data_IF_876195506217
#
_entry.id   IF_876195506217
#
_cell.length_a   1.000
_cell.length_b   1.000
_cell.length_c   1.000
_cell.angle_alpha   90.00
_cell.angle_beta   90.00
_cell.angle_gamma   90.00
#
_symmetry.space_group_name_H-M   'P 1'
#
loop_
_entity.id
_entity.type
_entity.pdbx_description
1 polymer ?
#
# COMPACT_ATOMS: atom_id res chain seq x y z
N UNK A 1 -31.09 2.87 -16.92
CA UNK A 1 -31.02 1.60 -15.92
C UNK A 1 -30.23 1.28 -15.19
N UNK A 2 -28.76 1.50 -15.71
CA UNK A 2 -27.54 1.20 -14.74
C UNK A 2 -26.96 2.74 -14.40
N UNK A 3 -27.33 3.82 -15.29
CA UNK A 3 -27.11 4.91 -14.72
C UNK A 3 -28.15 5.51 -13.56
N UNK A 4 -29.67 5.10 -13.21
CA UNK A 4 -30.25 5.30 -12.11
C UNK A 4 -30.27 4.48 -11.11
N UNK A 5 -29.64 3.52 -11.21
CA UNK A 5 -28.98 2.23 -10.24
C UNK A 5 -27.53 2.97 -9.28
N UNK A 6 -26.88 3.68 -10.27
CA UNK A 6 -25.48 4.16 -9.67
C UNK A 6 -26.00 5.67 -9.16
N UNK A 7 -26.38 6.27 -9.40
CA UNK A 7 -27.32 7.48 -8.60
C UNK A 7 -28.09 7.50 -7.40
N UNK A 8 -28.64 6.25 -7.27
CA UNK A 8 -29.24 5.65 -6.26
C UNK A 8 -28.17 5.00 -5.14
N UNK A 9 -27.35 4.15 -5.78
CA UNK A 9 -26.19 4.36 -5.02
C UNK A 9 -25.24 5.31 -4.07
N UNK A 10 -24.96 6.43 -5.02
CA UNK A 10 -24.63 7.23 -4.82
C UNK A 10 -25.70 7.88 -3.48
N UNK A 11 -26.98 8.06 -3.94
CA UNK A 11 -27.68 8.85 -2.52
C UNK A 11 -27.41 8.14 -1.90
N UNK A 12 -27.27 7.23 -1.13
CA UNK A 12 -26.86 6.03 -0.20
C UNK A 12 -25.56 5.78 0.66
N UNK A 13 -24.86 6.32 -0.02
CA UNK A 13 -23.37 6.44 0.16
C UNK A 13 -23.15 6.89 1.45
N UNK A 14 -22.60 6.46 2.38
CA UNK A 14 -22.09 7.22 3.88
C UNK A 14 -20.92 7.87 3.29
N UNK A 15 -20.02 7.60 2.61
CA UNK A 15 -19.03 8.35 2.49
C UNK A 15 -19.03 9.09 1.39
N UNK A 16 -20.09 9.60 0.76
CA UNK A 16 -20.23 10.86 -0.14
C UNK A 16 -19.52 12.09 0.15
N UNK A 17 -19.60 12.47 1.14
CA UNK A 17 -19.27 14.12 1.70
C UNK A 17 -17.46 13.51 1.75
N UNK A 18 -16.98 12.25 1.48
CA UNK A 18 -15.31 12.53 1.81
C UNK A 18 -15.19 12.75 0.31
N UNK A 19 -15.55 12.75 -0.69
CA UNK A 19 -15.01 13.57 -2.09
C UNK A 19 -14.46 15.03 -1.67
N UNK A 20 -15.89 15.51 -1.21
CA UNK A 20 -15.34 17.13 -0.80
C UNK A 20 -13.74 17.11 -0.36
N UNK A 21 -13.64 16.54 0.35
CA UNK A 21 -12.13 16.65 1.30
C UNK A 21 -11.04 16.61 0.48
N UNK A 22 -11.29 15.88 -1.27
CA UNK A 22 -10.04 15.92 -2.07
C UNK A 22 -9.53 17.18 -3.21
N UNK A 23 -9.18 17.40 -3.86
CA UNK A 23 -8.31 17.84 -4.77
C UNK A 23 -8.28 16.55 -6.09
N UNK A 24 -9.44 17.23 -6.95
CA UNK A 24 -9.49 16.37 -7.75
C UNK A 24 -8.68 17.24 -9.40
N UNK A 25 -8.12 16.49 -10.05
CA UNK A 25 -7.50 16.90 -11.42
C UNK A 25 -8.55 17.44 -12.23
N UNK A 26 -8.41 18.54 -12.94
CA UNK A 26 -9.03 18.87 -13.79
C UNK A 26 -8.65 18.85 -15.33
N UNK A 27 -10.09 18.56 -16.80
CA UNK A 27 -9.09 18.57 -18.27
C UNK A 27 -10.33 19.30 -18.58
N UNK A 28 -9.44 20.77 -19.70
CA UNK A 28 -10.74 20.99 -20.31
C UNK A 28 -11.79 21.67 -18.92
N UNK A 29 -11.57 22.04 -18.22
CA UNK A 29 -12.26 22.56 -17.14
C UNK A 29 -13.48 22.03 -16.07
N UNK A 30 -13.12 20.54 -16.53
CA UNK A 30 -14.12 19.64 -16.48
C UNK A 30 -13.35 18.34 -15.13
N UNK A 31 -13.96 17.87 -13.85
CA UNK A 31 -13.16 17.00 -13.26
C UNK A 31 -12.75 16.10 -13.86
N UNK A 32 -11.62 15.71 -13.71
CA UNK A 32 -11.41 14.41 -14.10
C UNK A 32 -11.92 12.85 -13.33
N UNK A 33 -12.30 11.54 -13.62
CA UNK A 33 -12.44 10.94 -13.73
C UNK A 33 -11.34 10.00 -12.80
N UNK A 34 -11.27 10.52 -12.10
CA UNK A 34 -9.42 9.21 -11.22
C UNK A 34 -9.64 8.13 -10.76
N UNK A 35 -8.90 7.29 -11.47
CA UNK A 35 -9.30 6.02 -11.23
C UNK A 35 -7.66 5.20 -10.93
N UNK A 36 -6.77 5.86 -10.57
CA UNK A 36 -5.59 5.54 -10.46
C UNK A 36 -4.78 5.92 -9.18
N UNK A 37 -5.43 5.53 -8.12
CA UNK A 37 -5.50 5.67 -6.80
C UNK A 37 -4.62 4.40 -6.41
N UNK A 38 -4.69 3.36 -7.03
CA UNK A 38 -3.33 2.53 -7.14
C UNK A 38 -2.15 3.09 -7.91
N UNK A 39 -1.68 4.16 -7.91
CA UNK A 39 -0.40 4.42 -8.52
C UNK A 39 0.01 5.53 -7.63
N UNK A 40 -1.09 6.72 -7.59
CA UNK A 40 -1.05 7.86 -7.00
C UNK A 40 -2.51 8.03 -6.27
N UNK A 41 -2.85 8.31 -5.11
CA UNK A 41 -3.65 8.90 -4.60
C UNK A 41 -4.42 10.55 -4.68
N UNK A 42 -4.94 11.22 -4.72
CA UNK A 42 -5.28 12.48 -4.70
C UNK A 42 -4.85 12.98 -3.24
N UNK A 43 -4.51 14.20 -3.35
CA UNK A 43 -4.32 14.89 -2.64
C UNK A 43 -5.49 15.68 -1.74
N UNK A 44 -5.74 15.11 -0.10
CA UNK A 44 -6.51 15.79 0.65
C UNK A 44 -6.03 17.13 0.70
N UNK A 45 -6.80 17.67 0.75
CA UNK A 45 -7.17 19.54 0.64
C UNK A 45 -6.47 20.06 1.88
N UNK A 46 -6.38 19.17 3.47
CA UNK A 46 -5.73 19.74 4.83
C UNK A 46 -4.71 19.24 4.45
N UNK A 47 -3.37 18.70 3.48
CA UNK A 47 -2.70 18.41 3.82
C UNK A 47 -1.63 19.94 3.87
N UNK A 48 -2.08 20.77 2.51
CA UNK A 48 -1.40 22.20 2.40
C UNK A 48 -1.34 22.75 4.56
N UNK A 49 -2.53 22.52 5.26
CA UNK A 49 -2.32 23.40 6.29
C UNK A 49 -1.60 22.46 7.63
N UNK A 50 -1.38 21.10 7.19
CA UNK A 50 -0.59 20.20 8.22
C UNK A 50 0.64 20.73 8.09
N UNK A 51 1.29 20.84 6.68
CA UNK A 51 2.77 21.58 6.17
C UNK A 51 2.81 22.82 6.60
N UNK A 52 1.76 23.55 6.39
CA UNK A 52 1.98 25.07 6.85
C UNK A 52 2.34 24.97 8.11
N UNK A 53 1.41 24.29 9.37
CA UNK A 53 2.16 24.39 10.21
C UNK A 53 2.95 23.98 10.55
N UNK A 54 3.70 22.96 10.34
CA UNK A 54 5.26 22.18 10.53
C UNK A 54 6.52 23.56 10.51
N UNK A 55 6.05 24.13 9.19
CA UNK A 55 6.54 25.13 8.67
C UNK A 55 6.63 26.28 9.08
N UNK A 56 5.85 26.94 10.02
CA UNK A 56 5.35 28.09 11.21
C UNK A 56 5.94 27.08 12.04
N UNK A 57 6.18 26.45 12.56
CA UNK A 57 6.53 25.91 14.19
C UNK A 57 8.13 25.97 13.54
N UNK A 58 8.76 25.56 12.39
CA UNK A 58 10.63 25.78 12.26
C UNK A 58 10.24 26.88 12.28
N UNK A 59 9.75 27.75 11.66
CA UNK A 59 10.06 29.67 11.41
C UNK A 59 10.33 30.18 12.91
N UNK A 60 9.38 29.93 13.83
CA UNK A 60 8.99 29.91 15.10
C UNK A 60 9.73 29.87 16.22
N UNK A 61 9.99 28.27 16.58
CA UNK A 61 10.43 27.54 17.37
C UNK A 61 12.17 27.33 17.23
N UNK A 62 12.32 27.13 16.18
CA UNK A 62 13.82 26.64 15.56
C UNK A 62 14.01 25.35 15.60
N UNK A 63 14.61 24.82 16.55
CA UNK A 63 15.42 23.57 17.41
C UNK A 63 14.60 23.06 18.60
N UNK A 64 13.64 24.43 18.68
CA UNK A 64 12.90 24.08 20.20
C UNK A 64 11.94 23.22 19.61
N UNK A 65 11.43 23.20 18.52
CA UNK A 65 10.08 22.34 18.09
C UNK A 65 10.59 20.98 17.68
N UNK A 66 11.52 20.92 18.01
CA UNK A 66 11.50 18.86 18.56
C UNK A 66 10.93 18.88 20.11
N UNK A 67 10.51 19.70 20.74
CA UNK A 67 9.96 19.56 22.37
C UNK A 67 8.98 20.21 22.28
N UNK A 68 8.37 21.21 21.75
CA UNK A 68 7.57 22.61 21.91
C UNK A 68 6.71 22.31 20.97
N UNK A 69 5.09 22.57 21.57
CA UNK A 69 4.14 22.61 20.70
C UNK A 69 4.38 24.21 19.77
N UNK A 70 3.70 24.00 18.83
CA UNK A 70 3.49 25.45 17.59
C UNK A 70 1.99 25.16 17.52
N UNK A 71 1.11 25.88 18.01
CA UNK A 71 -0.03 26.05 17.87
C UNK A 71 -0.78 26.92 16.87
N UNK A 72 -1.39 26.30 15.45
CA UNK A 72 -1.63 27.11 14.17
C UNK A 72 -3.40 27.02 14.22
N UNK A 73 -3.81 28.26 13.30
CA UNK A 73 -5.09 28.69 13.81
C UNK A 73 -6.01 27.57 12.82
N UNK A 74 -5.63 26.78 11.95
CA UNK A 74 -6.37 26.31 11.34
C UNK A 74 -6.46 24.40 11.68
N UNK A 75 -5.62 24.20 12.72
CA UNK A 75 -5.44 22.63 12.93
C UNK A 75 -5.98 22.71 14.70
N UNK A 76 -6.63 21.66 15.22
CA UNK A 76 -6.39 21.18 16.71
C UNK A 76 -5.37 21.54 17.47
N UNK A 77 -5.20 21.83 18.55
CA UNK A 77 -4.29 22.34 19.15
C UNK A 77 -3.29 21.26 19.64
N UNK A 78 -2.19 21.37 19.70
CA UNK A 78 -0.76 20.32 19.66
C UNK A 78 -0.65 19.88 18.30
N UNK A 79 -1.07 20.24 17.52
CA UNK A 79 -0.67 19.48 15.89
C UNK A 79 0.82 19.78 15.12
N UNK A 80 1.10 20.42 15.77
CA UNK A 80 2.74 20.84 15.09
C UNK A 80 3.90 21.11 16.25
N UNK A 81 4.83 20.77 15.74
CA UNK A 81 6.24 20.85 16.35
C UNK A 81 6.09 19.31 17.23
N UNK A 82 6.95 19.37 18.57
CA UNK A 82 7.40 17.80 19.32
C UNK A 82 7.59 17.14 18.05
N UNK A 83 8.85 16.94 16.90
CA UNK A 83 9.33 16.45 16.12
C UNK A 83 10.13 15.48 16.53
N UNK A 84 10.90 15.34 17.62
CA UNK A 84 11.24 14.02 18.86
C UNK A 84 10.52 12.70 18.51
N UNK A 85 8.95 12.83 19.02
CA UNK A 85 8.54 11.76 18.91
C UNK A 85 6.77 12.11 17.92
N UNK A 86 7.20 12.85 16.77
CA UNK A 86 6.45 12.81 15.59
C UNK A 86 5.42 11.53 14.92
N UNK A 87 6.24 10.82 14.99
CA UNK A 87 5.79 9.43 14.30
C UNK A 87 4.72 8.87 14.94
N UNK A 88 5.22 8.99 16.28
CA UNK A 88 4.40 8.43 17.45
C UNK A 88 2.56 8.77 17.27
N UNK A 89 2.53 10.17 16.38
CA UNK A 89 1.31 11.03 16.08
C UNK A 89 0.43 9.86 14.81
N UNK A 90 1.19 9.04 14.06
CA UNK A 90 0.74 8.26 13.32
C UNK A 90 0.39 7.06 13.24
N UNK A 91 0.93 6.56 14.66
CA UNK A 91 1.70 5.19 15.03
C UNK A 91 -0.35 4.64 14.67
N UNK A 92 -0.83 5.08 15.82
CA UNK A 92 -2.54 4.95 16.33
C UNK A 92 -3.28 4.86 14.94
N UNK A 93 -3.57 5.34 14.18
CA UNK A 93 -4.40 5.14 13.01
C UNK A 93 -3.88 4.14 11.87
N UNK A 94 -2.30 4.28 11.93
CA UNK A 94 -1.51 3.85 10.58
C UNK A 94 -1.22 1.90 11.35
N UNK A 95 -1.62 1.59 13.05
CA UNK A 95 -1.69 0.26 13.05
C UNK A 95 -2.94 -0.04 13.16
N UNK A 96 -4.06 0.71 13.26
CA UNK A 96 -5.72 0.32 13.06
C UNK A 96 -5.74 -0.59 11.69
N UNK A 97 -5.05 0.55 10.62
CA UNK A 97 -5.53 0.48 9.45
C UNK A 97 -5.09 -1.06 8.72
N UNK A 98 -3.84 -1.64 8.93
CA UNK A 98 -3.01 -3.25 8.87
C UNK A 98 -3.45 -3.84 10.02
N UNK A 99 -4.08 -3.59 11.37
CA UNK A 99 -4.12 -4.73 12.20
C UNK A 99 -3.30 -5.00 12.81
N UNK A 100 -2.55 -4.27 13.64
CA UNK A 100 -1.04 -4.38 13.93
C UNK A 100 -1.62 -3.84 15.68
N UNK A 101 -0.36 -4.00 16.62
CA UNK A 101 -0.14 -3.43 17.66
C UNK A 101 0.42 -1.83 17.61
N UNK A 102 0.30 -0.81 18.54
CA UNK A 102 1.47 0.23 18.31
C UNK A 102 2.76 -0.07 18.76
N UNK A 103 3.08 -1.13 19.52
CA UNK A 103 4.43 -1.52 19.47
C UNK A 103 4.73 -1.93 18.04
N UNK A 104 4.12 -2.64 17.10
CA UNK A 104 4.64 -3.36 16.34
C UNK A 104 4.61 -1.97 14.34
N UNK A 105 3.97 -1.31 14.87
CA UNK A 105 4.08 -0.37 13.31
C UNK A 105 5.26 0.56 13.96
N UNK A 106 5.94 1.23 12.76
CA UNK A 106 6.25 2.30 12.33
C UNK A 106 6.16 3.40 11.02
N UNK A 107 6.01 4.45 10.62
CA UNK A 107 6.07 5.15 9.67
C UNK A 107 7.72 5.39 9.56
N UNK A 108 8.26 5.23 8.83
CA UNK A 108 10.14 5.21 8.69
C UNK A 108 10.67 5.17 6.94
N UNK A 109 11.21 6.34 6.93
CA UNK A 109 12.07 6.10 5.01
C UNK A 109 10.74 5.70 4.13
N UNK A 110 11.36 5.01 2.97
CA UNK A 110 10.20 4.73 1.48
C UNK A 110 9.91 3.29 1.58
N UNK A 111 8.94 2.74 0.93
CA UNK A 111 9.29 0.82 0.64
C UNK A 111 9.91 0.26 0.87
N UNK A 112 10.91 0.42 -0.48
CA UNK A 112 12.12 -0.16 -1.01
C UNK A 112 13.31 -0.40 0.00
N UNK A 113 13.32 0.80 0.38
CA UNK A 113 14.35 1.16 1.77
C UNK A 113 13.69 0.47 3.04
N UNK A 114 12.74 0.27 3.32
CA UNK A 114 11.72 -0.57 4.46
C UNK A 114 12.43 -2.16 3.88
N UNK A 115 11.86 -2.48 2.66
CA UNK A 115 11.78 -3.72 2.41
C UNK A 115 13.40 -4.58 2.97
N UNK A 116 14.33 -3.71 2.49
CA UNK A 116 16.23 -4.10 2.68
C UNK A 116 16.28 -3.98 4.26
N UNK A 117 15.56 -3.07 5.03
CA UNK A 117 16.05 -3.00 6.17
C UNK A 117 15.12 -4.50 6.79
N UNK A 118 14.21 -4.75 6.62
CA UNK A 118 13.37 -6.17 6.68
C UNK A 118 14.46 -7.18 6.38
N UNK A 119 15.04 -7.04 5.23
CA UNK A 119 15.64 -8.45 4.59
C UNK A 119 17.00 -8.62 5.24
N UNK A 120 17.55 -7.45 6.05
CA UNK A 120 18.94 -7.20 6.47
C UNK A 120 18.61 -7.99 7.80
N UNK A 121 17.39 -7.42 8.34
CA UNK A 121 16.76 -8.40 9.85
C UNK A 121 16.15 -10.27 9.63
N UNK A 122 15.40 -10.33 8.51
CA UNK A 122 15.23 -11.55 8.61
C UNK A 122 15.67 -12.81 8.03
N UNK A 123 16.45 -11.95 6.26
CA UNK A 123 17.16 -13.19 4.99
C UNK A 123 18.54 -13.55 6.15
N UNK A 124 18.38 -14.64 6.68
CA UNK A 124 19.56 -15.06 7.47
C UNK A 124 20.12 -16.43 7.05
N UNK A 125 20.65 -16.45 5.55
CA UNK A 125 21.09 -17.50 4.42
C UNK A 125 21.93 -17.85 5.28
N UNK A 126 21.79 -19.40 5.34
CA UNK A 126 22.67 -20.53 5.70
C UNK A 126 23.50 -21.57 4.72
N UNK A 127 23.83 -22.14 4.73
CA UNK A 127 24.36 -23.98 3.68
C UNK A 127 23.07 -24.38 3.15
N UNK A 128 22.05 -24.40 4.17
CA UNK A 128 20.85 -25.11 3.98
C UNK A 128 19.26 -24.51 3.49
N UNK A 129 19.64 -23.59 3.94
CA UNK A 129 18.37 -22.86 3.83
C UNK A 129 18.92 -20.75 3.19
N UNK A 130 18.69 -20.59 2.10
CA UNK A 130 19.61 -19.70 1.45
C UNK A 130 18.84 -19.24 0.79
N UNK A 131 17.41 -19.46 0.33
CA UNK A 131 16.31 -19.19 -0.75
C UNK A 131 15.52 -18.43 -0.28
N UNK A 132 14.74 -17.46 -1.28
CA UNK A 132 13.77 -16.65 -1.13
C UNK A 132 12.62 -16.90 -2.37
N UNK A 133 11.34 -16.88 -1.75
CA UNK A 133 10.12 -17.56 -2.05
C UNK A 133 9.74 -16.12 -2.42
N UNK A 134 9.07 -15.59 -3.70
CA UNK A 134 8.44 -14.39 -4.19
C UNK A 134 7.45 -15.14 -5.43
N UNK A 135 6.61 -14.37 -5.60
CA UNK A 135 5.39 -15.13 -6.84
C UNK A 135 6.33 -14.34 -8.41
N UNK A 136 5.88 -14.71 -9.33
CA UNK A 136 6.34 -14.88 -10.50
C UNK A 136 5.90 -13.58 -11.04
N UNK A 137 6.55 -12.65 -11.87
CA UNK A 137 5.92 -11.68 -12.54
C UNK A 137 5.66 -10.75 -11.37
N UNK A 138 7.07 -10.87 -10.66
CA UNK A 138 6.67 -10.04 -9.10
C UNK A 138 6.89 -8.34 -9.34
N UNK A 139 6.53 -7.04 -8.64
CA UNK A 139 7.20 -5.64 -8.84
C UNK A 139 8.67 -5.70 -8.81
N UNK A 140 8.27 -5.20 -10.30
CA UNK A 140 10.46 -4.91 -10.29
C UNK A 140 11.38 -4.47 -9.18
N UNK A 141 10.68 -3.50 -8.59
CA UNK A 141 11.53 -3.03 -7.49
C UNK A 141 11.76 -4.17 -6.47
N UNK A 142 10.56 -4.77 -6.29
CA UNK A 142 10.89 -6.01 -4.86
C UNK A 142 11.33 -7.05 -5.63
N UNK A 143 11.60 -7.99 -6.72
CA UNK A 143 12.24 -8.73 -6.91
C UNK A 143 13.87 -8.29 -7.19
N UNK A 144 14.00 -6.66 -7.76
CA UNK A 144 15.51 -6.30 -7.82
C UNK A 144 16.23 -6.46 -6.44
N UNK A 145 14.92 -5.51 -5.36
CA UNK A 145 15.60 -5.72 -3.81
C UNK A 145 15.87 -7.20 -3.35
N UNK A 146 15.08 -7.60 -3.81
CA UNK A 146 15.63 -9.48 -3.21
C UNK A 146 16.76 -9.78 -3.76
N UNK A 147 16.74 -9.62 -5.53
CA UNK A 147 18.52 -10.39 -5.83
C UNK A 147 19.62 -9.27 -5.51
N UNK A 148 19.56 -7.80 -5.27
CA UNK A 148 20.36 -6.89 -4.34
C UNK A 148 20.65 -7.83 -3.03
N UNK A 149 19.78 -8.65 -2.20
CA UNK A 149 20.24 -9.28 -1.03
C UNK A 149 21.00 -10.59 -1.34
N UNK A 150 20.80 -11.38 -2.61
CA UNK A 150 21.44 -12.08 -2.42
C UNK A 150 22.99 -11.76 -2.91
N UNK A 151 23.30 -11.29 -3.56
CA UNK A 151 24.67 -10.27 -4.64
C UNK A 151 24.81 -9.82 -3.30
N UNK A 152 24.70 -9.53 -2.00
CA UNK A 152 25.14 -8.83 -0.60
C UNK A 152 25.64 -9.77 -0.12
N UNK A 153 24.91 -11.56 0.49
CA UNK A 153 25.10 -12.62 0.99
C UNK A 153 26.33 -13.43 -0.06
N UNK A 154 27.00 -12.86 -1.14
CA UNK A 154 27.85 -13.69 -1.97
C UNK A 154 27.32 -15.03 -2.93
N UNK A 155 25.40 -14.98 -2.89
CA UNK A 155 24.77 -15.57 -4.03
C UNK A 155 24.37 -14.93 -4.81
N UNK A 156 23.85 -16.15 -5.92
CA UNK A 156 23.16 -15.45 -7.47
C UNK A 156 21.71 -15.95 -6.97
N UNK A 157 20.83 -14.97 -8.16
CA UNK A 157 19.41 -15.50 -8.35
C UNK A 157 19.40 -16.72 -8.72
N UNK A 158 19.89 -16.96 -9.55
CA UNK A 158 19.42 -18.44 -10.35
C UNK A 158 19.77 -19.81 -8.73
N UNK A 159 20.62 -19.60 -8.59
CA UNK A 159 20.54 -20.41 -6.89
C UNK A 159 19.47 -20.01 -5.88
N UNK A 160 19.20 -19.03 -5.92
CA UNK A 160 18.65 -18.72 -4.66
C UNK A 160 17.20 -18.07 -4.43
N UNK A 161 16.72 -17.70 -6.14
CA UNK A 161 15.02 -17.11 -6.13
C UNK A 161 14.79 -18.66 -6.12
N UNK A 162 13.72 -18.14 -6.39
CA UNK A 162 12.17 -19.23 -6.05
C UNK A 162 11.04 -18.40 -6.61
N UNK A 163 10.10 -18.30 -7.89
CA UNK A 163 9.58 -17.89 -8.35
C UNK A 163 8.46 -18.61 -9.01
N UNK A 164 7.35 -18.51 -7.53
CA UNK A 164 5.66 -19.36 -7.54
C UNK A 164 5.60 -18.95 -9.45
N UNK A 165 4.66 -20.09 -10.08
CA UNK A 165 4.09 -19.56 -11.01
C UNK A 165 2.74 -18.97 -10.89
N UNK A 166 1.92 -18.82 -11.34
CA UNK A 166 0.19 -18.72 -11.14
C UNK A 166 -0.38 -19.98 -12.09
N UNK A 167 -0.98 -20.81 -11.63
CA UNK A 167 -2.22 -21.52 -11.66
C UNK A 167 -3.05 -21.79 -12.27
N UNK A 168 -3.93 -20.13 -12.54
CA UNK A 168 -5.06 -19.91 -13.11
C UNK A 168 -5.27 -18.96 -13.77
N UNK A 169 -4.69 -18.77 -15.08
CA UNK A 169 -4.26 -18.08 -15.93
C UNK A 169 -3.44 -16.81 -15.40
N UNK A 170 -3.45 -15.68 -14.84
CA UNK A 170 -2.32 -14.84 -14.14
C UNK A 170 -2.73 -14.43 -12.66
N UNK A 171 -3.48 -15.72 -12.26
CA UNK A 171 -3.97 -15.81 -10.89
C UNK A 171 -3.14 -16.89 -10.33
N UNK A 172 -2.70 -16.66 -8.74
CA UNK A 172 -2.02 -17.76 -7.72
C UNK A 172 -3.18 -18.10 -6.75
N UNK A 173 -3.49 -20.02 -6.58
CA UNK A 173 -4.31 -19.92 -5.71
C UNK A 173 -3.84 -20.32 -4.57
N UNK A 174 -4.11 -19.64 -3.31
CA UNK A 174 -3.60 -20.17 -2.09
C UNK A 174 -2.77 -21.36 -2.31
N UNK A 175 -3.85 -22.75 -2.31
CA UNK A 175 -3.08 -24.21 -2.43
C UNK A 175 -1.38 -23.82 -3.41
N UNK A 176 -1.80 -23.53 -4.24
CA UNK A 176 -0.44 -23.26 -4.76
C UNK A 176 0.66 -22.71 -4.33
N UNK A 177 0.33 -21.82 -3.75
CA UNK A 177 1.54 -20.57 -2.91
C UNK A 177 1.88 -21.75 -1.68
N UNK A 178 1.07 -22.65 -0.70
CA UNK A 178 1.28 -22.85 0.00
C UNK A 178 1.85 -24.30 -0.27
N UNK A 179 1.52 -24.98 -1.59
CA UNK A 179 2.44 -26.03 -1.53
C UNK A 179 3.86 -25.86 -2.41
N UNK A 180 4.16 -24.73 -2.98
CA UNK A 180 5.45 -24.27 -3.16
C UNK A 180 6.25 -23.79 -1.75
N UNK A 181 5.75 -23.40 -0.78
CA UNK A 181 6.42 -23.08 0.25
C UNK A 181 6.45 -24.33 1.44
N UNK A 182 5.90 -25.65 1.22
CA UNK A 182 5.75 -26.58 1.70
C UNK A 182 7.36 -27.76 0.95
N UNK A 183 7.48 -27.50 -0.54
CA UNK A 183 7.92 -27.98 -1.21
C UNK A 183 9.33 -28.11 -0.88
N UNK A 184 9.44 -26.63 -1.08
CA UNK A 184 10.78 -25.88 -0.68
C UNK A 184 11.46 -25.45 0.62
N UNK A 185 10.60 -25.75 1.76
CA UNK A 185 10.47 -25.10 3.27
C UNK A 185 12.31 -25.60 3.65
N UNK A 186 12.32 -26.88 3.52
CA UNK A 186 13.67 -27.39 3.52
C UNK A 186 14.90 -26.17 2.82
N UNK A 187 14.83 -25.43 2.02
CA UNK A 187 15.98 -24.50 1.54
C UNK A 187 15.60 -22.91 1.46
N UNK A 188 14.39 -22.75 2.02
CA UNK A 188 14.01 -21.24 1.94
C UNK A 188 14.48 -20.33 3.49
N UNK A 189 14.87 -19.31 3.26
CA UNK A 189 15.86 -18.55 4.46
C UNK A 189 14.63 -17.66 4.66
N UNK A 190 14.11 -16.98 3.71
CA UNK A 190 12.18 -16.22 3.85
C UNK A 190 11.41 -16.59 2.53
N UNK A 191 10.56 -15.76 2.90
CA UNK A 191 9.11 -15.59 1.88
C UNK A 191 9.31 -14.22 1.68
N UNK A 192 8.78 -13.47 0.42
CA UNK A 192 8.36 -12.11 0.23
C UNK A 192 6.82 -12.68 -0.47
N UNK A 193 6.00 -11.82 -0.23
CA UNK A 193 4.79 -11.85 -1.27
C UNK A 193 4.43 -10.64 -0.99
N UNK A 194 3.33 -9.82 -1.93
CA UNK A 194 2.05 -9.28 -2.24
C UNK A 194 1.19 -9.28 -1.50
N UNK A 195 0.69 -8.16 -0.66
CA UNK A 195 -0.88 -8.48 -0.36
C UNK A 195 -1.70 -8.21 -1.31
N UNK A 196 -1.69 -7.56 -2.17
CA UNK A 196 -2.23 -7.19 -3.45
C UNK A 196 -1.48 -7.18 -4.62
N UNK A 197 -1.77 -8.65 -5.35
CA UNK A 197 -0.87 -8.25 -6.74
C UNK A 197 -1.10 -7.26 -7.39
N UNK A 198 -0.24 -6.31 -8.02
CA UNK A 198 -0.19 -5.05 -8.35
C UNK A 198 -1.03 -5.16 -9.98
N UNK A 199 -0.64 -6.16 -10.90
CA UNK A 199 -0.63 -6.43 -12.27
C UNK A 199 -2.46 -6.78 -12.21
N UNK A 200 -2.94 -7.54 -11.21
CA UNK A 200 -4.45 -8.30 -11.24
C UNK A 200 -4.91 -7.65 -10.28
N UNK A 201 -4.41 -7.46 -9.23
CA UNK A 201 -5.64 -6.76 -8.25
C UNK A 201 -5.92 -8.09 -7.59
N UNK A 202 -5.20 -8.79 -7.19
CA UNK A 202 -5.22 -10.28 -6.83
C UNK A 202 -5.08 -9.68 -5.44
N UNK A 203 -6.17 -10.19 -4.13
CA UNK A 203 -5.41 -10.54 -2.74
C UNK A 203 -5.37 -11.64 -2.84
N UNK A 204 -4.34 -11.67 -1.67
CA UNK A 204 -3.89 -13.04 -1.48
C UNK A 204 -4.10 -13.38 -0.34
N UNK A 205 -4.26 -14.65 0.30
CA UNK A 205 -5.02 -15.11 1.31
C UNK A 205 -3.69 -14.77 2.56
N UNK A 206 -3.06 -14.10 2.63
CA UNK A 206 -1.84 -13.73 4.00
C UNK A 206 -1.93 -14.58 4.89
N UNK A 207 -3.36 -14.82 5.34
CA UNK A 207 -3.56 -15.57 6.60
C UNK A 207 -3.22 -16.85 6.36
N UNK A 208 -3.65 -17.53 5.55
CA UNK A 208 -3.38 -19.27 5.43
C UNK A 208 -2.21 -19.07 4.75
N UNK A 209 -1.21 -18.49 3.61
CA UNK A 209 -0.29 -18.80 3.91
C UNK A 209 0.75 -18.39 4.94
N UNK A 210 1.00 -17.17 5.78
CA UNK A 210 1.20 -17.38 6.83
C UNK A 210 1.47 -18.39 7.99
N UNK A 211 0.26 -19.38 8.17
CA UNK A 211 -0.14 -20.22 8.98
C UNK A 211 1.10 -21.71 8.37
N UNK A 212 0.96 -21.62 7.19
CA UNK A 212 1.72 -22.92 6.27
C UNK A 212 3.74 -22.36 6.48
N UNK A 213 3.93 -20.68 6.31
CA UNK A 213 5.46 -20.40 6.74
C UNK A 213 5.91 -20.54 8.19
N UNK A 214 4.76 -20.12 9.19
CA UNK A 214 5.19 -20.38 10.49
C UNK A 214 5.29 -21.71 11.24
N UNK A 215 4.55 -22.95 10.31
CA UNK A 215 4.99 -23.86 10.66
C UNK A 215 6.10 -24.94 10.11
N UNK A 216 7.02 -24.40 9.16
CA UNK A 216 8.15 -24.39 8.73
C UNK A 216 9.41 -23.55 9.60
N UNK A 217 8.86 -22.70 10.09
CA UNK A 217 9.52 -21.48 11.12
C UNK A 217 10.52 -21.06 9.94
N UNK A 218 9.80 -20.58 8.93
CA UNK A 218 10.39 -19.57 7.52
C UNK A 218 9.77 -18.18 7.49
N UNK A 219 10.44 -17.09 8.34
CA UNK A 219 9.92 -16.05 8.04
C UNK A 219 9.71 -15.54 7.06
N UNK A 220 8.18 -14.90 6.84
CA UNK A 220 7.28 -14.33 5.94
C UNK A 220 7.36 -12.36 5.80
N UNK A 221 7.42 -11.83 4.66
CA UNK A 221 6.93 -10.38 5.15
C UNK A 221 5.86 -10.25 3.41
N UNK A 222 5.66 -9.32 3.87
CA UNK A 222 4.42 -8.57 2.73
C UNK A 222 4.27 -7.31 2.15
N UNK A 223 4.95 -7.16 0.40
CA UNK A 223 4.51 -5.96 0.15
C UNK A 223 3.32 -5.38 0.08
N UNK A 224 3.18 -4.54 1.00
CA UNK A 224 1.72 -4.15 1.43
C UNK A 224 1.51 -2.52 0.27
N UNK A 225 1.99 -2.24 -0.55
CA UNK A 225 1.96 -1.18 -1.49
C UNK A 225 0.67 -1.49 -2.56
N UNK A 226 -0.24 -2.29 -2.37
CA UNK A 226 -1.53 -1.89 -2.66
C UNK A 226 -2.69 -2.74 -1.97
N UNK A 227 -1.95 -2.90 -0.68
CA UNK A 227 -3.13 -3.22 -0.14
C UNK A 227 -3.25 -2.52 1.06
N UNK A 228 -2.22 -1.75 2.11
CA UNK A 228 -2.48 -0.57 2.56
C UNK A 228 -3.40 0.47 2.00
N UNK A 229 -4.49 0.68 2.94
CA UNK A 229 -5.81 1.68 2.35
C UNK A 229 -6.95 0.92 1.68
N UNK A 230 -6.63 -0.24 1.32
CA UNK A 230 -7.40 -1.14 -0.05
C UNK A 230 -8.53 -2.05 0.49
N UNK A 231 -7.47 -3.10 1.68
CA UNK A 231 -8.34 -3.89 1.99
C UNK A 231 -7.77 -3.98 3.38
N UNK A 232 -8.97 -5.15 4.26
CA UNK A 232 -9.04 -5.11 5.82
C UNK A 232 -8.00 -6.20 5.67
N UNK A 233 -6.41 -5.74 6.33
CA UNK A 233 -6.11 -6.40 7.30
C UNK A 233 -5.46 -6.68 8.74
N UNK A 234 -5.63 -8.06 9.53
CA UNK A 234 -5.13 -8.17 10.48
C UNK A 234 -3.34 -8.96 10.92
N UNK A 235 -3.22 -7.74 10.79
CA UNK A 235 -1.46 -8.26 10.69
C UNK A 235 -0.62 -9.02 11.96
N UNK A 236 -0.61 -8.15 13.13
CA UNK A 236 -0.72 -9.07 14.38
C UNK A 236 -1.60 -10.67 14.54
N UNK A 237 -2.83 -10.74 14.12
CA UNK A 237 -3.71 -11.94 14.38
C UNK A 237 -3.12 -13.21 13.59
N UNK A 238 -2.73 -12.70 12.48
CA UNK A 238 -1.98 -13.33 11.32
C UNK A 238 -0.67 -13.87 11.43
N UNK A 239 0.04 -13.35 12.57
CA UNK A 239 1.03 -13.59 12.94
C UNK A 239 2.57 -13.55 11.65
N UNK A 240 1.75 -12.53 11.23
CA UNK A 240 2.72 -11.80 9.96
C UNK A 240 4.37 -11.67 10.37
N UNK A 241 5.63 -12.02 9.96
CA UNK A 241 6.55 -11.31 10.38
C UNK A 241 6.85 -9.88 10.23
N UNK A 242 7.31 -9.63 9.23
CA UNK A 242 7.15 -8.28 8.27
C UNK A 242 6.24 -7.82 7.33
N UNK A 243 5.84 -6.51 7.53
CA UNK A 243 5.58 -5.69 6.24
C UNK A 243 5.95 -4.42 5.73
N UNK A 244 5.74 -4.14 4.56
CA UNK A 244 6.24 -3.16 4.45
C UNK A 244 4.95 -1.83 3.12
N UNK A 245 4.80 -0.76 3.70
CA UNK A 245 3.62 -0.35 2.42
C UNK A 245 4.67 1.12 1.88
N UNK A 246 3.92 2.00 0.54
CA UNK A 246 4.49 3.02 0.49
C UNK A 246 2.75 3.59 0.57
N UNK A 247 2.50 4.87 1.22
CA UNK A 247 1.15 5.67 1.79
C UNK A 247 1.43 7.01 1.01
N UNK A 248 1.92 6.77 -0.17
CA UNK A 248 1.51 7.49 -1.55
C UNK A 248 0.05 7.00 -2.40
N UNK A 249 0.14 5.68 -2.16
CA UNK A 249 -1.01 5.52 -3.05
C UNK A 249 -2.34 5.33 -2.48
N UNK A 250 -2.86 4.17 -2.13
CA UNK A 250 -4.39 4.68 -1.36
C UNK A 250 -4.58 5.67 -0.21
N UNK A 251 -3.43 5.36 0.48
CA UNK A 251 -2.96 6.05 1.87
C UNK A 251 -3.14 7.84 1.35
N UNK A 252 -2.84 8.05 0.15
CA UNK A 252 -3.24 9.55 -0.72
C UNK A 252 -2.05 10.79 0.26
N UNK A 253 -1.19 10.08 0.46
CA UNK A 253 -0.08 11.00 1.36
C UNK A 253 0.85 11.84 0.60
N UNK A 254 0.72 11.86 -0.63
CA UNK A 254 1.52 12.52 -1.39
C UNK A 254 2.69 11.94 -2.29
N UNK A 255 3.29 12.72 -3.24
CA UNK A 255 4.41 12.15 -4.03
C UNK A 255 5.75 11.60 -3.32
N UNK A 256 6.34 10.28 -3.49
CA UNK A 256 7.23 10.28 -2.77
C UNK A 256 7.33 9.57 -0.93
N UNK A 257 6.09 10.22 -0.53
CA UNK A 257 5.73 10.01 1.07
C UNK A 257 6.46 9.07 1.78
N UNK A 258 6.92 9.41 2.93
CA UNK A 258 7.38 8.31 3.94
C UNK A 258 6.11 7.18 4.52
N UNK A 259 7.01 6.01 4.05
CA UNK A 259 6.25 4.82 3.91
C UNK A 259 5.97 4.48 5.75
N UNK A 260 5.16 3.11 5.88
CA UNK A 260 5.07 2.24 6.83
C UNK A 260 5.87 0.71 6.88
N UNK A 261 6.06 0.55 8.16
CA UNK A 261 6.49 -0.86 8.40
C UNK A 261 5.58 -1.49 9.16
N UNK A 262 5.40 -2.71 9.28
CA UNK A 262 4.94 -3.41 10.57
C UNK A 262 5.99 -4.39 11.07
N UNK A 263 6.39 -4.75 11.96
CA UNK A 263 7.39 -5.93 12.80
C UNK A 263 6.82 -6.63 14.03
N UNK A 264 6.27 -7.61 13.95
CA UNK A 264 5.59 -8.83 14.80
C UNK A 264 6.18 -8.33 15.79
N UNK A 265 4.77 -8.18 17.44
CA UNK A 265 6.02 -8.16 18.89
C UNK A 265 6.79 -9.13 18.91
N UNK A 266 7.11 -10.42 18.56
CA UNK A 266 7.91 -11.31 19.07
C UNK A 266 9.03 -11.31 18.35
N UNK A 267 9.03 -10.20 17.37
CA UNK A 267 10.24 -9.82 17.17
C UNK A 267 10.82 -8.65 17.85
N UNK A 268 9.92 -7.52 17.61
CA UNK A 268 10.67 -6.59 18.70
C UNK A 268 10.82 -6.23 19.91
N UNK A 269 10.49 -7.46 20.59
CA UNK A 269 11.09 -7.44 22.02
C UNK A 269 12.19 -8.21 21.89
N UNK A 270 12.44 -8.89 20.93
CA UNK A 270 14.03 -9.26 20.52
C UNK A 270 15.33 -8.21 20.25
N UNK A 271 15.43 -7.37 21.69
CA UNK A 271 16.61 -6.76 20.82
C UNK A 271 17.82 -7.40 20.99
N UNK A 272 17.97 -8.58 20.94
CA UNK A 272 19.12 -9.19 20.13
C UNK A 272 19.35 -9.35 18.56
N UNK A 273 18.10 -9.26 17.78
CA UNK A 273 17.67 -9.50 17.02
C UNK A 273 18.15 -8.78 16.22
N UNK A 274 19.44 -9.57 14.86
CA UNK A 274 20.16 -8.15 13.78
C UNK A 274 19.60 -7.17 13.19
N UNK A 275 19.69 -6.06 12.93
CA UNK A 275 19.26 -4.92 12.65
C UNK A 275 20.42 -3.83 12.20
N UNK A 276 20.08 -3.38 10.77
CA UNK A 276 20.86 -1.68 10.60
C UNK A 276 20.45 -0.96 11.74
N UNK A 277 21.04 -0.47 12.27
CA UNK A 277 21.27 0.31 13.34
C UNK A 277 21.77 2.08 13.36
N UNK A 278 21.19 2.96 13.66
CA UNK A 278 20.69 4.00 13.83
C UNK A 278 20.54 4.71 14.83
N UNK A 279 21.03 6.03 14.81
CA UNK A 279 20.43 7.37 16.33
C UNK A 279 19.32 7.01 16.75
N UNK A 280 18.24 7.10 16.03
CA UNK A 280 16.88 6.93 16.22
C UNK A 280 16.17 5.94 16.30
N UNK A 281 16.87 4.59 16.38
CA UNK A 281 16.10 3.41 17.34
C UNK A 281 16.87 3.12 17.89
N UNK A 282 17.89 4.25 18.68
CA UNK A 282 17.93 3.51 19.84
C UNK A 282 17.10 4.31 21.06
N UNK A 283 17.86 3.52 22.48
CA UNK A 283 16.25 3.96 23.35
C UNK A 283 16.31 5.38 24.15
N UNK A 284 15.10 5.82 24.29
CA UNK A 284 14.89 7.15 24.43
C UNK A 284 15.39 8.11 25.56
N UNK A 285 15.68 7.21 26.63
CA UNK A 285 16.31 7.76 27.85
C UNK A 285 17.68 7.70 27.97
N UNK A 286 18.27 6.72 26.99
CA UNK A 286 19.87 7.14 26.54
C UNK A 286 20.23 7.54 25.33
N UNK A 287 19.29 8.05 24.30
CA UNK A 287 19.71 8.50 23.28
C UNK A 287 20.61 9.91 23.07
N UNK A 288 20.28 10.63 24.27
CA UNK A 288 21.26 12.01 24.09
C UNK A 288 22.14 11.91 25.02
N UNK A 289 22.55 10.78 25.80
CA UNK A 289 23.69 10.66 26.64
C UNK A 289 25.24 10.02 26.28
N UNK A 290 24.80 9.59 24.75
CA UNK A 290 26.08 9.30 24.06
C UNK A 290 26.88 8.34 24.45
N UNK A 291 26.24 7.56 25.00
CA UNK A 291 27.12 6.14 25.51
C UNK A 291 27.98 5.55 24.86
N UNK A 292 27.83 5.44 23.47
CA UNK A 292 28.57 4.57 22.24
C UNK A 292 27.70 2.94 22.20
N UNK A 293 27.27 2.84 23.32
CA UNK A 293 26.35 1.40 23.08
C UNK A 293 25.32 1.48 21.99
N UNK A 294 24.66 1.12 21.29
CA UNK A 294 23.48 0.69 20.55
C UNK A 294 22.79 0.21 21.16
N UNK A 295 21.75 0.72 21.96
CA UNK A 295 20.53 0.04 23.03
C UNK A 295 19.10 -0.16 22.10
N UNK A 296 18.63 -0.86 21.47
CA UNK A 296 17.39 -0.67 20.48
C UNK A 296 16.52 -0.61 21.71
N UNK A 297 15.73 -0.10 21.08
CA UNK A 297 14.09 0.45 21.77
C UNK A 297 13.45 -1.10 20.93
N UNK A 298 12.40 -1.83 22.77
CA UNK A 298 11.70 -2.95 22.19
C UNK A 298 10.70 -2.80 21.63
N UNK A 299 10.23 -2.02 20.39
CA UNK A 299 9.54 -1.70 20.14
C UNK A 299 9.66 -1.77 18.20
N UNK A 300 8.73 -1.48 17.24
CA UNK A 300 9.11 -1.49 15.74
C UNK A 300 10.32 0.20 16.04
N UNK A 301 9.71 0.94 16.46
CA UNK A 301 11.08 1.96 16.69
C UNK A 301 12.09 1.89 16.42
N UNK A 302 12.57 0.35 17.27
CA UNK A 302 14.15 -0.16 17.50
C UNK A 302 14.80 -0.47 15.72
N UNK A 303 14.29 -0.18 14.93
CA UNK A 303 14.59 -0.04 13.16
C UNK A 303 14.72 1.52 12.35
N UNK A 304 14.46 2.46 13.26
CA UNK A 304 14.59 3.86 12.67
C UNK A 304 16.30 3.81 12.93
N UNK A 305 16.69 4.58 11.39
CA UNK A 305 17.74 4.61 11.37
C UNK A 305 18.21 6.30 11.88
N UNK A 306 17.31 7.17 11.26
CA UNK A 306 17.53 8.69 11.94
C UNK A 306 15.91 9.22 11.96
N UNK A 307 16.10 10.40 12.07
CA UNK A 307 15.16 11.18 12.55
C UNK A 307 14.21 11.56 10.93
N UNK A 308 12.42 10.94 11.75
CA UNK A 308 11.59 11.45 10.63
C UNK A 308 11.53 12.34 9.41
N UNK A 309 11.29 12.09 8.85
CA UNK A 309 11.22 13.84 7.48
C UNK A 309 9.75 14.17 7.79
N UNK A 310 10.32 15.75 8.73
CA UNK A 310 8.60 15.57 9.11
C UNK A 310 7.64 16.34 8.02
N UNK A 311 7.50 17.23 7.34
CA UNK A 311 7.00 17.48 6.11
C UNK A 311 6.70 16.40 5.50
N UNK A 312 6.92 15.81 5.25
CA UNK A 312 6.74 14.28 4.83
C UNK A 312 5.71 13.30 5.45
N UNK A 313 6.11 13.28 6.60
CA UNK A 313 5.00 12.87 7.97
C UNK A 313 3.94 13.73 8.28
N UNK A 314 4.02 15.02 8.05
CA UNK A 314 2.90 15.99 8.10
C UNK A 314 2.12 15.45 6.88
N UNK A 315 2.05 15.64 6.01
CA UNK A 315 1.25 15.20 4.81
C UNK A 315 0.72 13.60 4.94
N UNK A 316 1.18 12.37 5.50
CA UNK A 316 0.94 11.19 5.94
C UNK A 316 -0.03 11.73 7.03
N UNK A 317 -0.24 12.55 8.20
CA UNK A 317 -0.76 12.97 9.04
C UNK A 317 -2.20 13.13 8.77
N UNK A 318 -2.11 14.53 7.93
CA UNK A 318 -3.51 15.07 7.02
C UNK A 318 -4.44 13.88 6.26
N UNK A 319 -3.82 12.89 5.66
CA UNK A 319 -4.62 11.59 5.21
C UNK A 319 -4.84 10.44 6.32
N UNK A 320 -4.17 10.26 7.17
CA UNK A 320 -4.67 9.34 8.09
C UNK A 320 -5.92 9.61 9.07
N UNK A 321 -5.64 11.43 9.50
CA UNK A 321 -6.95 12.29 10.00
C UNK A 321 -8.21 11.59 9.03
N UNK A 322 -8.43 11.62 7.73
CA UNK A 322 -9.46 11.81 6.92
C UNK A 322 -9.96 9.72 7.16
N UNK A 323 -8.98 9.11 7.05
CA UNK A 323 -9.11 7.59 7.54
C UNK A 323 -9.67 7.42 8.80
N UNK A 324 -9.25 8.27 9.84
CA UNK A 324 -9.98 8.26 10.90
C UNK A 324 -11.43 8.78 10.80
N UNK A 325 -11.62 9.58 10.12
CA UNK A 325 -12.86 10.12 10.31
C UNK A 325 -13.71 8.94 9.66
N UNK A 326 -13.12 8.46 8.37
CA UNK A 326 -14.25 7.64 8.03
C UNK A 326 -14.42 6.25 9.21
N UNK A 327 -13.80 6.55 9.66
CA UNK A 327 -14.12 5.28 10.49
C UNK A 327 -13.31 3.97 10.68
N UNK A 328 -12.10 4.51 9.60
CA UNK A 328 -11.08 3.14 9.72
C UNK A 328 -11.18 2.16 8.00
N UNK A 329 -11.16 1.05 8.43
CA UNK A 329 -11.13 0.15 6.86
C UNK A 329 -12.02 0.05 6.72
N UNK A 330 -13.31 -0.15 7.49
CA UNK A 330 -14.36 -1.38 7.66
C UNK A 330 -15.04 -0.18 6.45
N UNK A 331 -15.81 0.91 6.81
CA UNK A 331 -16.86 1.35 5.61
C UNK A 331 -15.79 1.52 4.40
N UNK A 332 -15.15 1.91 4.33
CA UNK A 332 -13.65 1.99 2.82
C UNK A 332 -13.95 0.49 2.24
N UNK A 333 -13.86 -0.75 2.89
CA UNK A 333 -13.90 -1.94 1.96
C UNK A 333 -15.24 -2.28 1.49
N UNK A 334 -16.63 -2.10 2.53
CA UNK A 334 -17.85 -2.01 2.32
C UNK A 334 -18.02 -1.74 1.10
N UNK A 335 -17.71 -0.08 0.74
CA UNK A 335 -18.11 0.52 -0.39
C UNK A 335 -17.38 0.13 -1.28
N UNK A 336 -16.09 -0.19 -1.46
CA UNK A 336 -15.20 -1.32 -2.45
C UNK A 336 -16.05 -2.26 -2.99
N UNK A 337 -16.45 -3.05 -1.74
CA UNK A 337 -17.39 -3.97 -2.45
C UNK A 337 -18.42 -3.92 -3.59
N UNK A 338 -18.92 -2.87 -3.06
CA UNK A 338 -20.39 -2.28 -3.54
C UNK A 338 -19.74 -1.91 -4.96
N UNK A 339 -18.63 -0.87 -5.11
CA UNK A 339 -18.50 -0.14 -6.48
C UNK A 339 -18.14 -2.03 -7.32
N UNK A 340 -17.04 -2.33 -6.95
CA UNK A 340 -16.59 -3.88 -7.61
C UNK A 340 -17.34 -4.93 -8.11
N UNK A 341 -19.20 -4.91 -7.36
CA UNK A 341 -20.02 -5.43 -8.01
C UNK A 341 -20.62 -4.77 -9.10
N UNK A 342 -21.05 -3.36 -8.77
CA UNK A 342 -21.32 -2.73 -9.71
C UNK A 342 -20.63 -2.59 -10.62
N UNK A 343 -19.33 -2.29 -10.60
CA UNK A 343 -18.85 -1.86 -11.74
C UNK A 343 -18.40 -3.19 -12.96
N UNK A 344 -18.51 -4.19 -12.15
CA UNK A 344 -18.11 -5.68 -13.15
C UNK A 344 -20.02 -5.71 -14.08
N UNK A 345 -20.94 -5.45 -13.17
CA UNK A 345 -22.66 -5.37 -13.91
C UNK A 345 -22.53 -4.42 -14.64
N UNK A 346 -21.81 -3.17 -14.73
CA UNK A 346 -21.85 -2.07 -15.92
C UNK A 346 -20.63 -2.88 -16.92
N UNK A 347 -19.91 -3.43 -16.99
CA UNK A 347 -19.22 -3.84 -18.02
C UNK A 347 -19.57 -5.23 -18.74
N UNK A 348 -20.40 -6.01 -18.20
CA UNK A 348 -20.73 -7.04 -18.93
C UNK A 348 -22.06 -6.43 -19.37
N UNK A 349 -22.94 -5.64 -19.12
CA UNK A 349 -24.20 -5.44 -19.74
C UNK A 349 -23.81 -4.29 -20.67
N UNK A 350 -22.98 -3.93 -20.70
CA UNK A 350 -22.65 -2.24 -21.79
C UNK A 350 -21.37 -2.88 -23.14
N UNK A 351 -20.69 -3.84 -21.98
CA UNK A 351 -19.48 -4.24 -22.90
C UNK A 351 -19.35 -5.81 -23.09
N UNK A 352 -19.54 -6.40 -22.69
CA UNK A 352 -19.69 -7.94 -22.67
C UNK A 352 -18.46 -8.45 -22.93
N UNK A 353 -18.22 -9.79 -23.93
CA UNK A 353 -16.95 -10.24 -24.22
C UNK A 353 -16.11 -9.27 -25.08
N UNK A 354 -16.08 -8.17 -24.64
CA UNK A 354 -15.18 -6.86 -25.58
C UNK A 354 -13.97 -6.67 -24.59
N UNK A 355 -14.52 -7.21 -23.47
CA UNK A 355 -13.55 -6.74 -22.21
C UNK A 355 -13.64 -8.07 -21.24
N UNK A 356 -12.23 -8.43 -21.44
CA UNK A 356 -11.70 -9.57 -20.22
C UNK A 356 -11.37 -8.59 -18.39
N UNK A 357 -12.08 -9.08 -17.76
CA UNK A 357 -11.77 -8.45 -16.33
C UNK A 357 -10.60 -9.27 -15.81
N UNK A 358 -9.49 -9.44 -15.24
CA UNK A 358 -8.41 -10.22 -14.99
C UNK A 358 -8.40 -10.84 -13.47
N UNK A 359 -9.04 -9.60 -12.64
CA UNK A 359 -9.04 -9.56 -11.71
C UNK A 359 -9.93 -10.73 -11.08
N UNK A 360 -9.87 -11.11 -9.86
CA UNK A 360 -10.84 -12.29 -9.28
C UNK A 360 -11.98 -11.73 -8.68
N UNK A 361 -12.95 -12.42 -8.73
CA UNK A 361 -14.54 -11.73 -7.96
C UNK A 361 -13.91 -11.72 -6.82
N UNK A 362 -14.07 -12.52 -6.12
CA UNK A 362 -13.94 -12.83 -4.72
C UNK A 362 -12.87 -12.33 -3.54
N UNK A 363 -11.55 -12.17 -4.41
CA UNK A 363 -10.76 -12.21 -3.70
C UNK A 363 -9.72 -11.13 -4.63
N UNK A 364 -10.42 -9.32 -5.08
CA UNK A 364 -10.04 -8.07 -5.12
C UNK A 364 -9.96 -6.94 -4.22
N UNK A 365 -9.26 -6.21 -4.25
CA UNK A 365 -9.79 -4.91 -3.69
C UNK A 365 -10.01 -4.08 -4.71
N UNK A 366 -10.12 -2.64 -4.62
CA UNK A 366 -10.62 -1.76 -5.75
C UNK A 366 -10.19 -1.90 -6.93
N UNK A 367 -9.21 -2.48 -7.32
CA UNK A 367 -8.96 -2.11 -8.38
C UNK A 367 -9.80 -3.23 -9.38
N UNK A 368 -10.04 -3.09 -10.57
CA UNK A 368 -10.44 -3.88 -11.99
C UNK A 368 -9.19 -4.04 -12.75
N UNK A 369 -8.37 -4.81 -13.23
CA UNK A 369 -7.69 -4.68 -14.42
C UNK A 369 -8.53 -5.61 -15.74
N UNK A 370 -8.46 -4.98 -16.68
CA UNK A 370 -9.28 -4.84 -17.96
C UNK A 370 -8.07 -4.97 -19.20
N UNK A 371 -8.18 -6.51 -19.84
CA UNK A 371 -8.49 -6.63 -20.95
C UNK A 371 -8.65 -6.51 -22.32
N UNK A 372 -8.58 -5.07 -22.89
CA UNK A 372 -9.75 -4.86 -24.11
C UNK A 372 -8.93 -5.90 -25.07
N UNK A 373 -10.43 -6.62 -25.87
CA UNK A 373 -10.29 -7.49 -26.66
C UNK A 373 -10.89 -7.13 -27.68
N UNK A 374 -9.95 -6.36 -28.92
CA UNK A 374 -10.62 -5.65 -30.32
C UNK A 374 -9.62 -6.84 -31.13
N UNK A 375 -10.37 -6.54 -32.28
CA UNK A 375 -9.66 -7.18 -33.45
C UNK A 375 -9.18 -5.88 -34.10
N UNK A 376 -7.67 -6.12 -34.18
CA UNK A 376 -6.84 -5.11 -34.77
C UNK A 376 -6.60 -3.61 -34.18
N UNK A 377 -7.21 -3.28 -33.49
CA UNK A 377 -6.94 -2.11 -32.05
C UNK A 377 -5.97 -2.64 -31.51
N UNK A 378 -4.99 -1.78 -30.79
CA UNK A 378 -3.65 -2.06 -29.50
C UNK A 378 -4.84 -1.44 -28.37
N UNK A 379 -4.90 -2.48 -27.59
CA UNK A 379 -5.54 -2.04 -26.28
C UNK A 379 -4.67 -0.62 -25.18
N UNK A 380 -3.61 -0.46 -26.00
CA UNK A 380 -2.78 1.01 -25.93
C UNK A 380 -3.70 2.14 -26.49
N UNK A 381 -4.49 2.35 -27.56
CA UNK A 381 -4.48 2.83 -28.33
C UNK A 381 -6.53 3.38 -27.42
N UNK A 382 -6.94 2.37 -27.44
CA UNK A 382 -8.54 2.91 -26.29
C UNK A 382 -7.70 3.37 -24.97
N UNK A 383 -6.55 3.12 -24.31
CA UNK A 383 -6.24 3.57 -23.28
C UNK A 383 -5.88 5.02 -23.12
N UNK A 384 -5.06 5.19 -24.30
CA UNK A 384 -4.86 6.86 -24.84
C UNK A 384 -6.31 7.63 -24.78
N UNK A 385 -6.98 7.40 -25.67
CA UNK A 385 -8.41 7.89 -26.28
C UNK A 385 -9.62 8.08 -24.81
N UNK A 386 -9.13 7.22 -23.41
CA UNK A 386 -9.93 7.24 -22.39
C UNK A 386 -9.06 8.69 -21.86
N UNK A 387 -7.42 8.75 -22.01
CA UNK A 387 -6.64 9.91 -20.81
C UNK A 387 -6.83 10.91 -21.80
N UNK A 388 -7.21 10.92 -23.07
CA UNK A 388 -8.03 12.85 -23.88
C UNK A 388 -8.95 13.16 -23.64
N UNK A 389 -10.11 12.16 -23.09
CA UNK A 389 -11.47 12.50 -22.21
C UNK A 389 -11.06 12.75 -21.03
N UNK A 390 -10.13 12.92 -19.85
CA UNK A 390 -9.90 13.08 -18.64
C UNK A 390 -10.24 12.18 -17.82
N UNK A 391 -10.40 10.62 -18.18
CA UNK A 391 -10.56 9.20 -17.28
C UNK A 391 -8.99 8.84 -17.41
N UNK A 392 -8.86 9.37 -16.01
CA UNK A 392 -6.80 8.52 -15.63
C UNK A 392 -7.29 6.89 -14.82
N UNK A 393 -6.46 6.36 -15.69
CA UNK A 393 -6.25 4.92 -15.65
C UNK A 393 -5.04 4.46 -15.79
N UNK A 394 -4.12 3.48 -15.17
CA UNK A 394 -2.90 3.09 -15.57
C UNK A 394 -2.91 1.79 -16.68
N UNK A 395 -1.80 1.91 -17.33
CA UNK A 395 -1.59 1.08 -18.33
C UNK A 395 -0.59 0.29 -17.96
N UNK A 396 -1.07 -1.26 -17.82
CA UNK A 396 0.22 -2.43 -17.66
C UNK A 396 0.48 -3.12 -19.19
N UNK A 397 1.23 -3.41 -20.25
CA UNK A 397 1.86 -4.31 -20.63
C UNK A 397 1.93 -5.64 -20.46
N UNK A 398 1.35 -6.32 -21.79
CA UNK A 398 0.93 -6.04 -22.87
C UNK A 398 -0.32 -5.22 -22.96
N UNK A 399 -1.49 -5.50 -22.34
CA UNK A 399 -3.05 -4.67 -23.13
C UNK A 399 -3.63 -4.99 -21.74
N UNK A 400 -3.43 -4.41 -20.47
CA UNK A 400 -4.25 -4.11 -19.34
C UNK A 400 -4.38 -2.89 -18.97
N UNK A 401 -5.72 -2.19 -19.06
CA UNK A 401 -5.86 -0.76 -17.92
C UNK A 401 -6.41 -1.44 -16.70
N UNK A 402 -5.84 -1.05 -15.82
CA UNK A 402 -6.01 -0.89 -14.41
C UNK A 402 -7.09 0.40 -13.76
N UNK A 403 -8.27 0.06 -13.64
CA UNK A 403 -8.70 1.18 -13.25
C UNK A 403 -9.14 0.57 -11.55
N UNK A 404 -9.26 1.77 -10.57
CA UNK A 404 -8.94 1.73 -9.01
C UNK A 404 -9.84 2.47 -8.73
N UNK A 405 -11.35 2.32 -8.49
CA UNK A 405 -12.56 3.27 -7.54
C UNK A 405 -12.06 3.52 -6.75
N UNK A 406 -11.57 4.33 -5.64
CA UNK A 406 -10.87 4.63 -4.32
C UNK A 406 -12.50 5.01 -3.60
N UNK A 407 -13.00 4.45 -2.78
CA UNK A 407 -13.86 4.60 -1.82
C UNK A 407 -13.92 6.04 -1.58
N UNK A 408 -12.98 6.92 -0.92
CA UNK A 408 -12.80 7.94 -0.05
C UNK A 408 -13.33 8.96 -1.24
N UNK A 409 -13.57 8.63 -2.54
CA UNK A 409 -13.43 10.00 -3.45
C UNK A 409 -14.28 9.53 -5.08
N UNK A 410 -14.30 8.05 -5.22
CA UNK A 410 -15.12 7.58 -6.45
C UNK A 410 -16.62 7.54 -6.40
N UNK A 411 -17.42 7.87 -7.40
CA UNK A 411 -18.79 7.99 -7.10
C UNK A 411 -19.15 6.37 -7.91
N UNK A 412 -20.57 6.01 -8.06
CA UNK A 412 -20.96 5.05 -8.53
C UNK A 412 -21.05 5.16 -9.98
N UNK A 413 -21.96 6.93 -9.97
CA UNK A 413 -22.05 7.46 -11.23
C UNK A 413 -20.53 7.88 -12.22
N UNK A 414 -19.89 7.89 -11.72
CA UNK A 414 -18.14 7.85 -12.59
C UNK A 414 -18.01 6.39 -13.11
N UNK A 415 -18.16 5.90 -12.44
CA UNK A 415 -18.36 4.35 -12.37
C UNK A 415 -18.69 3.71 -13.78
N UNK A 416 -19.84 4.26 -13.79
CA UNK A 416 -20.76 3.73 -14.93
C UNK A 416 -20.62 4.68 -16.08
N UNK A 417 -20.46 6.29 -15.90
CA UNK A 417 -19.22 7.30 -17.08
C UNK A 417 -18.02 6.85 -17.63
N UNK A 418 -17.46 5.81 -16.99
CA UNK A 418 -16.21 5.68 -17.57
C UNK A 418 -16.54 4.19 -18.45
N UNK A 419 -17.25 3.57 -17.94
CA UNK A 419 -17.95 2.38 -19.01
C UNK A 419 -18.41 2.98 -20.02
N UNK A 420 -19.66 3.81 -20.13
CA UNK A 420 -20.11 4.27 -21.05
C UNK A 420 -19.00 4.63 -22.32
N UNK A 421 -17.99 5.43 -21.24
CA UNK A 421 -17.26 6.24 -22.00
C UNK A 421 -16.08 4.92 -23.14
N UNK A 422 -15.53 3.77 -22.14
CA UNK A 422 -14.76 2.73 -22.88
C UNK A 422 -15.84 2.05 -23.89
N UNK A 423 -16.96 2.21 -23.84
CA UNK A 423 -17.77 1.65 -24.64
C UNK A 423 -17.79 2.89 -26.21
N UNK A 424 -17.99 3.66 -26.09
CA UNK A 424 -17.97 4.78 -27.09
C UNK A 424 -16.37 4.48 -27.58
N UNK A 425 -15.31 4.45 -26.70
CA UNK A 425 -13.76 4.35 -27.56
C UNK A 425 -14.22 3.05 -28.45
N UNK A 426 -14.09 1.97 -27.91
CA UNK A 426 -14.20 0.54 -28.31
C UNK A 426 -15.44 0.52 -29.55
N UNK A 427 -16.30 1.32 -29.71
CA UNK A 427 -17.26 1.50 -30.82
C UNK A 427 -16.78 2.51 -31.97
N UNK A 428 -15.67 2.77 -31.62
CA UNK A 428 -14.76 4.00 -32.87
C UNK A 428 -13.82 3.08 -33.36
N UNK A 429 -13.42 2.05 -32.62
CA UNK A 429 -12.49 1.60 -33.53
C UNK A 429 -12.67 0.46 -33.96
#
# INVERSE_FOLDING_TARGET
MLLDKARKLDQNDSLASFRDRFFIPSHDGQPDLYFVGNSLGLQPKITGDYIAAELQAWKTLGVRGHFEDSPHESLPSGTAGQWLDYHQQLTETMAGLVGGRLDEVIVMNTLTVNLHLMMATFYRPTKKRNKILIEAHAFPSDKNAVESQFALHGHTSSECLIEIQPDQGQLFSTETICDAIQKHGDSLAMILLPGVQYYTGQVLDMKAITVVANKLEIPIGFDLAHAAGNVAMQLHDWNVDFACWCTYKYLNSGPGSIAGCFIHQRHTSNTALPRLAGWWGHDRDSRFKMTGDFKPMATAEGWQLSNPPILSAAAVRASLQIFADAGGMQPLVEKSKLQQHFFRECLDEMLGDKVNVISPLDCSGCQLSLEVKLDGVPGKQSYQQLEDSGIRTDWREPNVIRAAPAPLYNTFEEIWTFVDRLQQVIAKA
#
